data_IF_453165626822
#
_entry.id   IF_453165626822
#
_cell.length_a   1.000
_cell.length_b   1.000
_cell.length_c   1.000
_cell.angle_alpha   90.00
_cell.angle_beta   90.00
_cell.angle_gamma   90.00
#
_symmetry.space_group_name_H-M   'P 1'
#
loop_
_entity.id
_entity.type
_entity.pdbx_description
1 polymer ?
#
# COMPACT_ATOMS: atom_id res chain seq x y z
N UNK A 1 5.25 -18.48 -3.61
CA UNK A 1 6.70 -18.97 -4.38
C UNK A 1 7.48 -17.27 -3.59
N UNK A 2 7.62 -16.22 -3.62
CA UNK A 2 8.20 -15.62 -3.66
C UNK A 2 8.64 -15.42 -1.78
N UNK A 3 7.65 -15.40 -1.36
CA UNK A 3 7.65 -15.29 0.23
C UNK A 3 8.69 -16.41 0.85
N UNK A 4 8.89 -17.53 0.37
CA UNK A 4 9.56 -19.17 0.42
C UNK A 4 11.06 -18.80 -0.14
N UNK A 5 11.61 -17.94 -0.51
CA UNK A 5 12.28 -17.41 -1.29
C UNK A 5 12.65 -18.21 -2.95
N UNK A 6 11.76 -18.25 -3.39
CA UNK A 6 11.90 -18.61 -4.41
C UNK A 6 11.50 -17.61 -5.84
N UNK A 7 12.15 -17.73 -7.19
CA UNK A 7 12.10 -16.71 -7.99
C UNK A 7 10.50 -16.77 -8.43
N UNK A 8 10.07 -15.97 -8.77
CA UNK A 8 8.45 -15.73 -9.51
C UNK A 8 9.05 -16.45 -10.53
N UNK A 9 7.98 -17.32 -11.27
CA UNK A 9 7.58 -17.50 -12.82
C UNK A 9 6.60 -16.33 -13.09
N UNK A 10 6.74 -16.44 -14.39
CA UNK A 10 6.62 -15.24 -15.39
C UNK A 10 5.17 -15.24 -15.53
N UNK A 11 4.13 -16.56 -15.12
CA UNK A 11 2.99 -16.55 -14.57
C UNK A 11 2.86 -16.32 -13.40
N UNK A 12 3.61 -15.59 -12.17
CA UNK A 12 2.90 -15.17 -11.60
C UNK A 12 3.29 -13.68 -11.24
N UNK A 13 3.66 -13.12 -12.62
CA UNK A 13 3.50 -11.41 -12.96
C UNK A 13 2.68 -11.35 -13.80
N UNK A 14 1.70 -9.87 -13.51
CA UNK A 14 0.71 -9.23 -14.72
C UNK A 14 1.44 -7.53 -15.03
N UNK A 15 0.99 -7.72 -16.07
CA UNK A 15 1.43 -6.22 -16.26
C UNK A 15 0.58 -5.03 -15.85
N UNK A 16 0.55 -4.29 -15.73
CA UNK A 16 -0.24 -3.48 -15.03
C UNK A 16 -1.29 -2.51 -15.77
N UNK A 17 -1.22 -2.94 -17.51
CA UNK A 17 -2.01 -2.54 -18.72
C UNK A 17 -3.17 -3.47 -18.33
N UNK A 18 -2.57 -5.00 -18.35
CA UNK A 18 -3.86 -6.39 -17.87
C UNK A 18 -4.53 -5.72 -17.00
N UNK A 19 -4.36 -4.65 -15.71
CA UNK A 19 -5.40 -4.48 -14.60
C UNK A 19 -5.68 -3.52 -14.47
N UNK A 20 -5.76 -2.28 -15.24
CA UNK A 20 -5.94 -1.06 -15.33
C UNK A 20 -5.72 -0.18 -16.31
N UNK A 21 -6.09 0.96 -16.50
CA UNK A 21 -5.66 2.19 -17.47
C UNK A 21 -6.13 3.57 -16.96
N UNK A 22 -5.28 4.45 -17.53
CA UNK A 22 -5.65 5.53 -17.17
C UNK A 22 -6.03 6.15 -18.47
N UNK A 23 -7.78 7.12 -18.21
CA UNK A 23 -8.47 7.90 -18.50
C UNK A 23 -8.41 8.83 -18.06
N UNK A 24 -7.98 9.67 -19.38
CA UNK A 24 -7.92 11.51 -19.19
C UNK A 24 -9.27 11.59 -19.93
N UNK A 25 -10.03 12.81 -18.82
CA UNK A 25 -10.69 13.40 -19.03
C UNK A 25 -11.18 15.31 -19.80
N UNK A 26 -11.49 15.12 -19.92
CA UNK A 26 -11.62 16.98 -20.35
C UNK A 26 -13.34 17.31 -19.70
N UNK A 27 -13.31 18.13 -18.46
CA UNK A 27 -14.77 18.86 -18.66
C UNK A 27 -14.63 20.38 -18.72
N UNK A 28 -16.09 20.76 -18.66
CA UNK A 28 -15.88 22.28 -18.99
C UNK A 28 -16.94 22.80 -18.23
N UNK A 29 -16.99 23.55 -17.34
CA UNK A 29 -17.34 24.61 -16.37
C UNK A 29 -18.23 25.40 -17.66
N UNK A 30 -20.12 25.43 -17.55
CA UNK A 30 -20.75 25.85 -18.08
C UNK A 30 -21.47 27.42 -17.51
N UNK A 31 -21.23 28.38 -17.46
CA UNK A 31 -22.41 29.61 -17.10
C UNK A 31 -23.77 28.99 -17.45
N UNK A 32 -24.80 29.19 -16.82
CA UNK A 32 -26.10 28.64 -16.58
C UNK A 32 -26.74 29.74 -17.65
N UNK A 33 -26.38 30.90 -17.16
CA UNK A 33 -27.73 31.62 -17.70
C UNK A 33 -27.18 31.77 -19.33
N UNK A 34 -25.85 31.58 -20.01
CA UNK A 34 -25.87 31.92 -20.99
C UNK A 34 -25.11 30.67 -22.31
N UNK A 35 -24.91 29.37 -21.31
CA UNK A 35 -24.92 28.38 -21.59
C UNK A 35 -23.55 28.17 -22.23
N UNK A 36 -22.68 29.23 -22.38
CA UNK A 36 -21.15 29.19 -22.62
C UNK A 36 -20.39 28.39 -21.57
N UNK A 37 -19.37 28.17 -22.17
CA UNK A 37 -17.87 28.16 -21.15
C UNK A 37 -17.49 28.65 -20.44
N UNK A 38 -17.60 28.67 -18.86
CA UNK A 38 -17.12 30.13 -17.96
C UNK A 38 -15.45 29.92 -18.46
N UNK A 39 -14.56 31.26 -18.15
CA UNK A 39 -13.32 31.39 -18.23
C UNK A 39 -12.62 30.88 -16.95
N UNK A 40 -11.84 30.39 -17.40
CA UNK A 40 -10.95 29.36 -16.11
C UNK A 40 -11.40 27.88 -15.98
N UNK A 41 -12.71 27.75 -16.37
CA UNK A 41 -13.82 26.64 -15.99
C UNK A 41 -13.37 24.99 -16.54
N UNK A 42 -11.83 24.96 -17.35
CA UNK A 42 -11.59 23.40 -18.35
C UNK A 42 -10.85 23.00 -16.98
N UNK A 43 -11.19 21.71 -17.00
CA UNK A 43 -10.52 21.03 -16.06
C UNK A 43 -9.89 19.39 -16.65
N UNK A 44 -9.00 18.79 -16.69
CA UNK A 44 -8.68 17.30 -16.81
C UNK A 44 -8.30 16.46 -15.88
N UNK A 45 -9.47 15.91 -15.57
CA UNK A 45 -8.85 14.58 -14.24
C UNK A 45 -8.70 13.50 -15.35
N UNK A 46 -7.98 12.64 -14.63
CA UNK A 46 -7.00 11.83 -15.17
C UNK A 46 -7.59 10.32 -14.38
N UNK A 47 -8.71 9.71 -14.80
CA UNK A 47 -9.79 8.34 -14.01
C UNK A 47 -8.45 6.82 -14.21
N UNK A 48 -8.68 6.59 -13.27
CA UNK A 48 -8.68 5.02 -13.30
C UNK A 48 -9.40 4.35 -13.01
N UNK A 49 -9.10 3.46 -14.50
CA UNK A 49 -10.54 2.60 -15.25
C UNK A 49 -10.06 1.01 -14.86
N UNK A 50 -11.04 0.25 -14.08
CA UNK A 50 -10.55 -1.37 -13.97
C UNK A 50 -10.78 -1.97 -15.44
N UNK A 51 -9.52 -2.93 -15.77
CA UNK A 51 -10.06 -3.66 -16.51
C UNK A 51 -11.47 -4.87 -16.01
N UNK A 52 -12.23 -5.59 -17.30
CA UNK A 52 -13.02 -6.54 -16.78
C UNK A 52 -12.54 -7.37 -16.41
N UNK A 53 -13.06 -7.72 -14.85
CA UNK A 53 -13.26 -8.88 -14.12
C UNK A 53 -11.92 -8.19 -12.88
N UNK A 54 -11.51 -7.68 -12.83
CA UNK A 54 -10.57 -6.50 -11.84
C UNK A 54 -11.50 -6.11 -10.47
N UNK A 55 -10.72 -6.13 -9.61
CA UNK A 55 -11.74 -5.60 -8.59
C UNK A 55 -10.40 -5.33 -7.58
N UNK A 56 -11.25 -4.04 -6.56
CA UNK A 56 -10.25 -3.54 -5.56
C UNK A 56 -10.60 -4.42 -4.15
N UNK A 57 -9.46 -4.87 -3.43
CA UNK A 57 -9.77 -5.75 -2.27
C UNK A 57 -9.56 -5.20 -0.85
N UNK A 58 -9.95 -5.46 -0.25
CA UNK A 58 -9.69 -4.47 1.11
C UNK A 58 -10.42 -5.03 2.49
N UNK A 59 -9.18 -5.66 3.27
CA UNK A 59 -9.16 -6.11 4.49
C UNK A 59 -9.63 -5.19 5.36
N UNK A 60 -10.74 -5.39 6.62
CA UNK A 60 -10.88 -4.91 7.26
C UNK A 60 -11.39 -5.50 8.87
N UNK A 61 -11.11 -4.84 9.68
CA UNK A 61 -11.00 -5.93 10.99
C UNK A 61 -11.99 -4.68 11.91
N UNK A 62 -12.58 -5.38 13.21
CA UNK A 62 -13.40 -4.42 14.52
C UNK A 62 -14.51 -3.99 13.70
N UNK A 63 -15.33 -4.34 12.88
CA UNK A 63 -16.38 -3.99 12.47
C UNK A 63 -17.61 -4.76 13.49
N UNK A 64 -18.85 -4.32 13.48
CA UNK A 64 -19.91 -4.50 14.64
C UNK A 64 -20.35 -5.98 13.63
N UNK A 65 -20.80 -7.08 14.56
CA UNK A 65 -21.01 -8.04 14.08
C UNK A 65 -22.17 -8.29 13.16
N UNK A 66 -23.05 -7.17 13.11
CA UNK A 66 -24.36 -6.88 12.88
C UNK A 66 -23.98 -5.86 11.88
N UNK A 67 -22.93 -5.55 11.18
CA UNK A 67 -22.57 -4.75 10.31
C UNK A 67 -22.62 -5.32 8.57
N UNK A 68 -23.82 -4.43 8.08
CA UNK A 68 -24.29 -5.02 6.71
C UNK A 68 -23.28 -4.01 5.59
N UNK A 69 -22.72 -4.36 4.74
CA UNK A 69 -21.80 -3.00 4.12
C UNK A 69 -23.21 -3.01 3.17
N UNK A 70 -23.40 -1.47 2.76
CA UNK A 70 -23.90 -1.50 1.83
C UNK A 70 -23.73 -1.74 -0.02
N UNK A 71 -24.85 -2.05 -0.54
CA UNK A 71 -24.19 -2.35 -1.78
C UNK A 71 -23.94 -1.18 -2.62
N UNK A 72 -23.63 -0.27 -2.82
CA UNK A 72 -23.16 0.91 -3.51
C UNK A 72 -22.94 1.63 -2.09
N UNK A 73 -21.47 1.93 -2.48
CA UNK A 73 -20.98 3.49 -1.96
C UNK A 73 -20.05 4.39 -2.51
N UNK A 74 -19.89 5.75 -2.44
CA UNK A 74 -18.88 6.61 -3.00
C UNK A 74 -17.86 6.20 -2.46
N UNK A 75 -17.39 5.97 -3.83
CA UNK A 75 -15.67 5.36 -3.67
C UNK A 75 -15.07 6.20 -4.57
N UNK A 76 -13.77 6.89 -3.98
CA UNK A 76 -12.96 8.03 -4.79
C UNK A 76 -13.40 9.81 -5.29
N UNK A 77 -12.51 10.46 -5.71
CA UNK A 77 -13.71 11.48 -5.84
C UNK A 77 -14.46 11.65 -7.38
N UNK A 78 -15.19 12.77 -7.21
CA UNK A 78 -16.61 12.69 -8.37
C UNK A 78 -17.40 12.31 -8.47
N UNK A 79 -17.89 12.12 -6.78
CA UNK A 79 -19.20 11.33 -6.69
C UNK A 79 -19.11 9.80 -7.24
N UNK A 80 -17.82 9.21 -7.66
CA UNK A 80 -18.09 8.34 -8.72
C UNK A 80 -18.83 7.07 -7.15
N UNK A 81 -19.53 6.12 -7.91
CA UNK A 81 -19.82 4.94 -6.93
C UNK A 81 -19.23 3.50 -7.04
N UNK A 82 -18.71 2.84 -6.29
CA UNK A 82 -18.37 1.50 -6.43
C UNK A 82 -19.29 0.22 -5.09
N UNK A 83 -19.64 -0.68 -6.09
CA UNK A 83 -20.21 -1.84 -5.77
C UNK A 83 -19.42 -2.45 -4.58
N UNK A 84 -19.92 -2.93 -3.12
CA UNK A 84 -19.55 -3.60 -2.58
C UNK A 84 -20.04 -4.76 -1.90
N UNK A 85 -19.01 -6.11 -2.24
CA UNK A 85 -19.50 -6.97 -2.01
C UNK A 85 -18.70 -7.55 -1.13
N UNK A 86 -18.45 -8.60 0.23
CA UNK A 86 -17.99 -9.44 0.83
C UNK A 86 -17.44 -10.82 -0.24
N UNK A 87 -15.85 -11.03 0.22
CA UNK A 87 -14.94 -11.95 -0.57
C UNK A 87 -14.71 -12.56 0.75
N UNK A 88 -14.25 -14.23 0.14
CA UNK A 88 -13.59 -14.73 0.78
C UNK A 88 -11.87 -14.13 0.44
N UNK A 89 -11.05 -14.18 1.51
CA UNK A 89 -10.15 -13.87 1.86
C UNK A 89 -8.76 -14.38 0.82
N UNK A 90 -8.39 -13.28 0.01
CA UNK A 90 -7.83 -13.98 -1.13
C UNK A 90 -6.41 -14.88 -0.19
N UNK A 91 -5.88 -15.99 -0.63
CA UNK A 91 -4.96 -16.91 -0.24
C UNK A 91 -3.66 -16.09 -0.24
N UNK A 92 -3.11 -15.98 0.92
CA UNK A 92 -2.01 -15.65 0.90
C UNK A 92 -0.63 -16.93 0.51
N UNK A 93 0.75 -16.34 -0.02
CA UNK A 93 1.02 -17.67 -0.41
C UNK A 93 2.22 -17.84 0.38
N UNK A 94 2.13 -19.65 0.38
CA UNK A 94 2.59 -20.45 1.54
C UNK A 94 4.34 -19.83 1.76
N UNK A 95 4.16 -19.68 3.32
CA UNK A 95 5.58 -19.62 3.63
C UNK A 95 6.31 -20.72 4.48
N UNK A 96 7.44 -21.42 4.19
CA UNK A 96 7.25 -22.11 5.07
C UNK A 96 8.81 -21.41 5.86
N UNK A 97 8.69 -21.77 7.53
CA UNK A 97 9.02 -21.18 8.51
C UNK A 97 10.33 -22.10 8.38
N UNK A 98 11.09 -21.83 7.70
CA UNK A 98 12.80 -22.32 7.50
C UNK A 98 13.36 -21.03 8.40
N UNK A 99 14.01 -21.28 9.36
CA UNK A 99 15.27 -21.00 9.95
C UNK A 99 15.99 -20.05 9.23
N UNK A 100 15.71 -19.13 8.14
CA UNK A 100 16.87 -18.86 7.41
C UNK A 100 17.20 -17.51 7.96
N UNK A 101 18.63 -17.17 7.78
CA UNK A 101 19.42 -16.45 8.67
C UNK A 101 19.27 -14.82 7.98
N UNK A 102 18.41 -15.03 6.58
CA UNK A 102 18.28 -13.61 6.23
C UNK A 102 16.77 -13.67 5.29
N UNK A 103 15.86 -12.53 6.10
CA UNK A 103 14.85 -12.09 5.61
C UNK A 103 14.82 -11.12 5.01
N UNK A 104 13.41 -11.26 3.74
CA UNK A 104 12.99 -9.50 3.42
C UNK A 104 11.55 -9.32 3.78
N UNK A 105 11.86 -7.85 4.43
CA UNK A 105 10.49 -7.34 4.68
C UNK A 105 9.85 -6.06 3.70
N UNK A 106 8.84 -6.41 2.85
CA UNK A 106 8.28 -5.92 1.74
C UNK A 106 6.51 -5.49 2.06
N UNK A 107 6.47 -3.75 1.81
CA UNK A 107 5.55 -2.86 2.12
C UNK A 107 4.50 -3.30 0.69
N UNK A 108 3.06 -4.08 1.47
CA UNK A 108 2.33 -3.93 0.19
C UNK A 108 1.50 -2.80 0.22
N UNK A 109 1.77 -1.71 0.91
CA UNK A 109 0.83 -0.20 1.03
C UNK A 109 2.14 0.49 1.28
N UNK A 110 1.51 1.80 1.42
CA UNK A 110 2.73 2.68 1.86
C UNK A 110 3.00 2.88 3.41
N UNK A 111 4.01 3.07 4.03
CA UNK A 111 4.33 3.78 4.90
C UNK A 111 4.74 4.64 5.31
N UNK A 112 4.26 5.17 6.92
CA UNK A 112 4.80 6.66 7.40
C UNK A 112 5.60 6.46 8.25
N UNK A 113 6.94 6.13 8.21
CA UNK A 113 8.16 5.93 9.16
C UNK A 113 8.29 7.23 10.19
N UNK A 114 8.24 7.40 11.00
CA UNK A 114 8.79 8.64 11.70
C UNK A 114 9.72 7.99 12.19
N UNK A 115 10.42 9.37 12.85
CA UNK A 115 12.11 9.47 13.38
C UNK A 115 11.44 9.18 15.80
N UNK A 116 12.32 9.05 16.15
CA UNK A 116 12.12 9.08 17.92
C UNK A 116 10.93 9.68 17.93
N UNK A 117 11.18 10.90 17.73
CA UNK A 117 10.49 12.46 18.62
C UNK A 117 8.89 12.28 17.70
N UNK A 118 8.90 11.67 16.53
CA UNK A 118 7.54 11.30 16.25
C UNK A 118 7.07 12.34 15.31
N UNK A 119 8.17 13.41 14.93
CA UNK A 119 7.57 14.30 13.84
C UNK A 119 8.40 14.50 12.82
N UNK A 120 9.98 14.18 12.75
CA UNK A 120 10.46 13.65 11.28
C UNK A 120 10.17 12.65 10.65
N UNK A 121 9.91 12.62 9.12
CA UNK A 121 10.52 11.44 8.53
C UNK A 121 11.85 10.85 8.42
N UNK A 122 11.58 9.88 9.20
CA UNK A 122 12.95 8.51 9.29
C UNK A 122 13.11 7.21 8.46
N UNK A 123 13.87 6.96 7.39
CA UNK A 123 13.66 5.35 7.33
C UNK A 123 14.75 4.50 8.18
N UNK A 124 14.26 3.56 8.54
CA UNK A 124 15.51 2.75 9.37
C UNK A 124 16.48 2.20 7.97
N UNK A 125 17.53 2.66 8.16
CA UNK A 125 18.64 1.90 7.11
C UNK A 125 19.56 0.84 7.75
N UNK A 126 20.48 0.59 6.64
CA UNK A 126 21.61 -0.31 7.18
C UNK A 126 22.20 0.02 8.48
N UNK A 127 22.47 -1.45 9.29
CA UNK A 127 22.94 -1.52 10.90
C UNK A 127 21.87 -0.82 11.87
N UNK A 128 21.09 -0.95 11.64
CA UNK A 128 19.56 -0.11 12.67
C UNK A 128 19.08 -2.06 12.60
N UNK A 129 18.93 -1.60 14.44
CA UNK A 129 18.20 -3.24 14.33
C UNK A 129 16.64 -3.17 13.82
N UNK A 130 16.48 -4.31 13.22
CA UNK A 130 14.92 -4.94 12.92
C UNK A 130 13.83 -4.62 13.55
N UNK A 131 13.60 -4.19 15.11
CA UNK A 131 12.49 -3.74 15.87
C UNK A 131 12.51 -2.09 15.64
N UNK A 132 13.42 -1.08 15.02
CA UNK A 132 13.12 -0.03 14.35
C UNK A 132 12.15 -0.21 13.64
N UNK A 133 11.68 -1.29 12.08
CA UNK A 133 10.88 -1.74 11.68
C UNK A 133 9.53 -1.39 12.59
N UNK A 134 9.16 -2.77 13.22
CA UNK A 134 8.22 -2.76 14.42
C UNK A 134 8.54 -3.76 15.91
N UNK A 135 8.01 -3.72 16.28
CA UNK A 135 8.17 -4.25 17.52
C UNK A 135 7.95 -5.43 17.45
N UNK A 136 9.12 -6.61 18.27
CA UNK A 136 8.83 -8.05 18.17
C UNK A 136 9.77 -8.34 16.87
N UNK A 137 10.35 -8.00 16.25
CA UNK A 137 11.36 -8.36 14.70
C UNK A 137 12.75 -8.36 15.38
N UNK A 138 13.72 -9.60 15.44
CA UNK A 138 14.76 -9.42 16.11
C UNK A 138 15.42 -9.69 14.65
N UNK A 139 16.81 -9.25 14.89
CA UNK A 139 17.66 -9.18 13.63
C UNK A 139 18.26 -7.84 13.66
N UNK A 140 19.40 -7.35 12.29
CA UNK A 140 19.47 -6.42 11.66
C UNK A 140 19.37 -5.69 10.36
N UNK A 141 19.27 -4.74 10.15
CA UNK A 141 19.00 -4.01 8.51
C UNK A 141 20.24 -4.44 8.12
N UNK A 142 20.77 -4.95 7.13
CA UNK A 142 21.22 -5.42 6.28
C UNK A 142 21.53 -4.43 5.03
N UNK A 143 20.06 -4.28 4.23
CA UNK A 143 20.26 -3.48 3.01
C UNK A 143 18.91 -3.19 3.26
N UNK A 144 18.58 -1.89 2.19
CA UNK A 144 17.25 -1.64 2.25
C UNK A 144 17.13 -1.07 0.15
N UNK A 145 15.88 -1.64 0.06
CA UNK A 145 15.46 -1.14 -1.39
C UNK A 145 14.23 0.00 -1.20
N UNK A 146 14.69 1.25 -1.29
CA UNK A 146 13.67 2.29 -0.98
C UNK A 146 13.35 3.13 -2.61
N UNK A 147 12.07 3.23 -2.99
CA UNK A 147 12.14 4.12 -4.22
C UNK A 147 12.04 5.54 -3.26
N UNK A 148 11.85 6.44 -4.15
CA UNK A 148 11.31 7.75 -4.18
C UNK A 148 10.39 8.11 -3.32
N UNK A 149 10.21 8.86 -2.29
CA UNK A 149 9.05 8.88 -1.25
C UNK A 149 7.83 9.09 -2.12
N UNK A 150 6.94 8.54 -1.49
CA UNK A 150 5.48 9.34 -2.30
C UNK A 150 4.58 10.79 -1.24
N UNK A 151 4.40 11.54 -1.66
CA UNK A 151 3.65 12.62 -0.82
C UNK A 151 2.59 12.20 -0.94
N UNK A 152 1.82 11.57 0.28
CA UNK A 152 0.38 11.70 0.59
C UNK A 152 -0.43 12.33 1.38
N UNK A 153 -1.63 13.21 1.06
CA UNK A 153 -2.23 14.18 1.96
C UNK A 153 -3.46 13.75 1.73
N UNK A 154 -4.67 14.55 1.97
CA UNK A 154 -6.16 13.92 1.69
C UNK A 154 -7.29 15.04 2.36
N UNK A 155 -8.13 15.11 2.23
CA UNK A 155 -8.93 15.88 2.86
C UNK A 155 -9.64 15.27 4.03
N UNK A 156 -9.96 16.25 5.41
CA UNK A 156 -10.42 16.23 6.21
C UNK A 156 -11.71 16.34 6.39
N UNK A 157 -13.04 15.57 5.94
CA UNK A 157 -14.09 15.76 5.68
C UNK A 157 -14.83 16.25 7.14
N UNK A 158 -14.53 16.01 8.69
CA UNK A 158 -15.08 16.65 9.40
C UNK A 158 -14.58 18.07 9.45
N UNK A 159 -13.14 18.53 9.13
CA UNK A 159 -13.04 19.53 9.41
C UNK A 159 -12.88 20.26 8.13
N UNK A 160 -13.65 20.06 7.02
CA UNK A 160 -13.41 20.76 6.11
C UNK A 160 -12.48 20.80 5.24
N UNK A 161 -11.04 20.52 5.58
CA UNK A 161 -9.76 20.79 5.00
C UNK A 161 -8.60 20.24 4.65
N UNK A 162 -7.61 20.84 3.66
CA UNK A 162 -6.89 19.78 3.35
C UNK A 162 -5.60 19.77 4.26
N UNK A 163 -5.57 17.79 4.12
CA UNK A 163 -4.53 17.71 5.41
C UNK A 163 -3.00 17.87 4.83
N UNK A 164 -1.94 17.74 5.58
CA UNK A 164 -0.37 18.44 5.45
C UNK A 164 0.09 17.36 4.46
N UNK A 165 0.44 17.68 3.51
CA UNK A 165 1.24 16.71 2.35
C UNK A 165 2.50 16.29 3.13
N UNK A 166 2.18 14.66 3.25
CA UNK A 166 3.92 14.03 4.31
C UNK A 166 4.26 12.73 3.48
N UNK A 167 5.55 12.93 3.58
CA UNK A 167 6.47 11.98 3.18
C UNK A 167 5.84 10.64 3.68
N UNK A 168 6.10 9.34 2.70
CA UNK A 168 5.65 8.11 2.94
C UNK A 168 6.86 6.93 2.15
N UNK A 169 6.99 6.07 2.26
CA UNK A 169 7.59 4.59 2.23
C UNK A 169 6.36 4.11 0.79
N UNK A 170 6.92 4.25 -0.64
CA UNK A 170 5.70 3.51 -1.24
C UNK A 170 5.60 1.96 -0.68
N UNK A 171 4.53 1.68 -1.29
CA UNK A 171 4.41 0.04 -1.41
C UNK A 171 5.55 -0.40 -2.36
N UNK A 172 6.45 -1.82 -1.91
CA UNK A 172 7.19 -2.10 -2.77
C UNK A 172 9.03 -1.78 -2.14
N UNK A 173 8.82 -0.85 -1.07
CA UNK A 173 9.84 -0.48 -0.17
C UNK A 173 10.24 -2.12 0.47
N UNK A 174 11.52 -2.53 0.38
CA UNK A 174 12.08 -3.82 1.31
C UNK A 174 13.22 -3.52 1.97
N UNK A 175 13.25 -4.11 3.17
CA UNK A 175 14.15 -4.18 3.58
C UNK A 175 14.85 -5.55 4.35
N UNK A 176 16.21 -5.31 3.47
CA UNK A 176 16.76 -7.37 4.20
C UNK A 176 17.44 -7.00 5.55
N UNK A 177 17.11 -8.36 6.14
CA UNK A 177 17.55 -8.38 7.70
C UNK A 177 18.23 -9.71 7.77
N UNK A 178 19.37 -9.30 8.64
CA UNK A 178 20.06 -10.68 8.71
C UNK A 178 19.99 -11.08 10.52
N UNK A 179 20.29 -12.17 10.89
CA UNK A 179 20.05 -12.67 12.10
C UNK A 179 18.36 -12.86 12.48
N UNK A 180 17.66 -12.55 11.35
CA UNK A 180 16.30 -12.45 11.55
C UNK A 180 15.99 -13.52 12.54
N UNK A 181 15.28 -13.89 13.84
CA UNK A 181 14.47 -14.80 14.48
C UNK A 181 13.25 -15.48 13.71
N UNK A 182 12.48 -16.33 14.13
CA UNK A 182 11.26 -16.43 14.10
C UNK A 182 10.27 -14.87 13.88
N UNK A 183 9.88 -14.94 12.79
CA UNK A 183 9.07 -13.50 12.45
C UNK A 183 7.24 -13.59 12.15
N UNK A 184 6.44 -13.24 12.50
CA UNK A 184 5.17 -12.86 11.61
C UNK A 184 5.06 -13.08 10.28
N UNK A 185 4.65 -13.72 9.80
CA UNK A 185 4.22 -13.03 8.63
C UNK A 185 3.76 -12.38 7.50
N UNK A 186 3.28 -11.23 8.32
CA UNK A 186 2.42 -10.03 8.09
C UNK A 186 2.59 -9.39 9.22
N UNK A 187 2.88 -7.69 9.33
CA UNK A 187 3.34 -6.94 10.09
C UNK A 187 2.50 -5.81 9.80
N UNK A 188 2.52 -4.70 10.62
CA UNK A 188 2.02 -3.27 10.38
C UNK A 188 3.67 -2.58 10.87
N UNK A 189 3.72 -1.45 9.85
CA UNK A 189 4.94 -1.01 9.70
C UNK A 189 4.77 0.45 10.31
N UNK A 190 4.95 1.64 10.85
CA UNK A 190 4.94 2.96 11.22
C UNK A 190 3.79 3.26 11.98
N UNK A 191 3.22 4.51 11.62
CA UNK A 191 1.76 5.14 11.65
C UNK A 191 0.80 4.99 10.71
N UNK A 192 -0.41 5.00 11.28
CA UNK A 192 -1.47 4.96 10.63
C UNK A 192 -2.30 3.41 10.28
N UNK A 193 -1.81 2.52 10.77
CA UNK A 193 -2.06 1.51 10.54
C UNK A 193 -3.67 0.78 10.46
N UNK A 194 -3.83 1.56 11.61
CA UNK A 194 -5.41 1.41 11.28
C UNK A 194 -6.32 2.03 10.06
N UNK A 195 -5.73 2.45 9.06
CA UNK A 195 -5.87 3.52 7.46
C UNK A 195 -5.24 2.38 6.59
N UNK A 196 -5.19 0.82 6.94
CA UNK A 196 -4.52 0.44 5.86
C UNK A 196 -2.69 0.48 5.40
N UNK A 197 -2.21 1.99 6.03
CA UNK A 197 -1.16 2.26 5.54
C UNK A 197 0.07 1.23 6.37
N UNK A 198 1.43 1.14 5.78
CA UNK A 198 2.38 0.25 7.04
C UNK A 198 2.21 -1.12 6.62
N UNK A 199 1.29 -1.97 6.06
CA UNK A 199 1.19 -3.24 5.93
C UNK A 199 2.08 -4.06 4.76
N UNK A 200 3.06 -5.09 6.05
CA UNK A 200 4.09 -5.41 4.93
C UNK A 200 3.72 -7.21 5.23
N UNK A 201 4.85 -7.79 4.14
CA UNK A 201 4.87 -8.96 4.21
C UNK A 201 6.13 -9.27 4.76
N UNK A 202 6.85 -10.24 5.35
CA UNK A 202 7.66 -11.07 5.19
C UNK A 202 8.09 -12.62 5.10
N UNK A 203 9.02 -12.18 4.04
CA UNK A 203 9.48 -13.65 3.12
C UNK A 203 10.94 -13.90 3.53
N UNK A 204 11.54 -14.99 3.10
CA UNK A 204 12.80 -15.44 3.16
C UNK A 204 13.45 -14.99 2.15
N UNK A 205 14.78 -14.72 2.03
CA UNK A 205 15.72 -14.76 0.69
C UNK A 205 15.59 -16.08 -0.07
N UNK A 206 16.22 -16.30 -1.53
CA UNK A 206 17.04 -17.16 -1.95
C UNK A 206 18.38 -17.96 -1.10
N UNK A 207 18.69 -18.98 -0.65
CA UNK A 207 20.02 -19.48 -0.10
C UNK A 207 21.12 -18.75 -1.35
N UNK A 208 22.21 -18.50 -1.08
CA UNK A 208 23.37 -18.08 -1.91
C UNK A 208 24.39 -19.38 -2.02
N UNK A 209 23.66 -20.08 -1.24
CA UNK A 209 24.43 -21.59 -1.27
C UNK A 209 24.87 -22.68 -2.46
N UNK A 210 23.79 -22.30 -3.41
CA UNK A 210 23.80 -22.78 -5.30
C UNK A 210 24.76 -21.85 -5.96
N UNK A 211 25.69 -21.92 -5.97
CA UNK A 211 26.74 -21.40 -7.32
C UNK A 211 27.47 -22.84 -7.69
#
# INVERSE_FOLDING_TARGET
>A
AVLSGRLPQQTDCCAAGDLFVFEPRVGLEREAATRTAKEGGLYSPVHVRLRRGVSVVVGVSGLPGDFVPPPLLPFGGESRLARLEPVDPPQMPESSPAPSHVQAVVLLTPARLLDTEGSGWKVPGPGAPASALAAGIAGRIDSLCLPRPVRIGGWDSVLHRPRPLEPYAPAGTVWFLRDAGTTPRSLSIGSRTDFGFGHALIGQLPDSSTS
#
